data_IF_628469616073
#
_entry.id   IF_628469616073
#
_cell.length_a   1.000
_cell.length_b   1.000
_cell.length_c   1.000
_cell.angle_alpha   90.00
_cell.angle_beta   90.00
_cell.angle_gamma   90.00
#
_symmetry.space_group_name_H-M   'P 1'
#
loop_
_entity.id
_entity.type
_entity.pdbx_description
1 polymer ?
#
# COMPACT_ATOMS: atom_id res chain seq x y z
N UNK A 1 6.17 21.01 14.05
CA UNK A 1 4.81 20.83 12.01
C UNK A 1 3.60 20.43 12.65
N UNK A 2 2.59 21.20 11.74
CA UNK A 2 1.34 20.28 12.51
C UNK A 2 0.80 19.25 11.34
N UNK A 3 1.62 18.24 12.10
CA UNK A 3 0.49 16.96 11.27
C UNK A 3 -0.87 16.65 10.95
N UNK A 4 -1.50 16.70 9.88
CA UNK A 4 -2.79 16.87 9.45
C UNK A 4 -3.68 15.32 10.29
N UNK A 5 -4.60 15.42 10.29
CA UNK A 5 -5.11 13.72 10.60
C UNK A 5 -5.57 12.61 9.82
N UNK A 6 -5.73 13.52 8.53
CA UNK A 6 -5.96 12.63 7.33
C UNK A 6 -4.73 13.41 6.14
N UNK A 7 -4.77 12.56 5.33
CA UNK A 7 -3.10 12.11 4.12
C UNK A 7 -4.06 11.59 2.84
N UNK A 8 -3.54 12.12 1.81
CA UNK A 8 -3.73 11.87 0.41
C UNK A 8 -3.10 10.71 0.38
N UNK A 9 -3.45 9.78 -0.46
CA UNK A 9 -2.94 8.54 -1.34
C UNK A 9 -3.34 7.58 -1.83
N UNK A 10 -2.85 6.49 -2.56
CA UNK A 10 -3.64 5.38 -3.55
C UNK A 10 -3.59 4.15 -2.23
N UNK A 11 -4.81 3.79 -2.36
CA UNK A 11 -5.40 2.69 -1.97
C UNK A 11 -5.86 1.53 -3.03
N UNK A 12 -4.97 0.54 -2.70
CA UNK A 12 -5.67 -0.96 -3.23
C UNK A 12 -7.27 -2.09 -2.81
N UNK A 13 -8.35 -1.30 -3.10
CA UNK A 13 -9.32 -2.04 -2.61
C UNK A 13 -9.29 -4.03 -2.79
N UNK A 14 -9.05 -4.13 -4.14
CA UNK A 14 -8.70 -5.23 -4.48
C UNK A 14 -7.99 -5.86 -5.24
N UNK A 15 -8.36 -7.13 -5.82
CA UNK A 15 -7.19 -7.56 -6.91
C UNK A 15 -7.80 -6.88 -8.31
N UNK A 16 -7.42 -6.86 -9.61
CA UNK A 16 -7.51 -6.37 -10.64
C UNK A 16 -7.01 -5.48 -11.13
N UNK A 17 -8.18 -5.05 -11.99
CA UNK A 17 -7.59 -3.36 -13.09
C UNK A 17 -7.07 -2.24 -12.24
N UNK A 18 -6.95 -1.02 -12.85
CA UNK A 18 -6.60 -0.03 -12.71
C UNK A 18 -7.89 0.58 -11.56
N UNK A 19 -9.08 0.34 -11.49
CA UNK A 19 -10.18 0.26 -10.99
C UNK A 19 -10.22 -0.15 -9.69
N UNK A 20 -8.80 -0.89 -9.41
CA UNK A 20 -8.90 -0.98 -7.92
C UNK A 20 -8.08 -0.32 -7.48
N UNK A 21 -7.26 0.63 -7.98
CA UNK A 21 -6.61 1.77 -7.22
C UNK A 21 -7.50 3.10 -7.09
N UNK A 22 -7.84 3.68 -5.72
CA UNK A 22 -8.45 4.37 -5.32
C UNK A 22 -7.80 5.27 -4.73
N UNK A 23 -7.63 6.75 -5.25
CA UNK A 23 -7.33 7.64 -5.15
C UNK A 23 -7.91 8.57 -4.20
N UNK A 24 -7.52 8.86 -2.84
CA UNK A 24 -8.16 9.37 -1.36
C UNK A 24 -7.40 10.19 -0.82
N UNK A 25 -8.33 11.37 -0.49
CA UNK A 25 -8.13 12.28 0.46
C UNK A 25 -7.97 12.16 2.03
N UNK A 26 -8.81 11.63 1.95
CA UNK A 26 -9.34 11.28 3.48
C UNK A 26 -8.71 9.56 4.25
N UNK A 27 -7.28 9.53 3.90
CA UNK A 27 -6.41 8.15 4.50
C UNK A 27 -6.16 8.59 6.12
N UNK A 28 -6.71 8.26 7.51
CA UNK A 28 -6.16 8.77 8.47
C UNK A 28 -4.53 8.18 8.73
N UNK A 29 -4.08 9.23 8.99
CA UNK A 29 -2.69 9.07 9.28
C UNK A 29 -2.21 8.73 10.12
N UNK A 30 -1.15 7.64 9.81
CA UNK A 30 -0.66 6.43 11.17
C UNK A 30 0.08 6.85 12.04
N UNK A 31 -0.37 6.63 13.46
CA UNK A 31 0.35 6.86 14.54
C UNK A 31 1.21 5.83 14.82
N UNK A 32 2.76 6.27 14.70
CA UNK A 32 3.55 5.46 14.82
C UNK A 32 3.69 4.84 15.84
N UNK A 33 4.46 3.51 16.37
CA UNK A 33 4.28 2.80 17.83
C UNK A 33 5.90 3.28 18.36
N UNK A 34 5.94 2.49 19.53
CA UNK A 34 7.47 3.30 20.29
C UNK A 34 9.02 2.81 19.82
N UNK A 35 9.02 2.48 18.41
CA UNK A 35 10.31 2.12 17.56
C UNK A 35 9.77 2.39 16.32
N UNK A 36 9.22 2.97 15.83
CA UNK A 36 8.60 3.21 14.33
C UNK A 36 8.22 4.92 14.65
N UNK A 37 9.06 5.34 12.96
CA UNK A 37 8.85 6.79 12.79
C UNK A 37 7.76 7.20 12.00
N UNK A 38 6.96 8.39 11.88
CA UNK A 38 6.86 9.13 10.99
C UNK A 38 7.31 9.70 9.85
N UNK A 39 7.25 9.16 8.61
CA UNK A 39 7.75 10.18 7.78
C UNK A 39 6.38 10.87 6.69
N UNK A 40 6.95 11.72 6.22
CA UNK A 40 6.04 12.63 5.22
C UNK A 40 7.01 12.32 3.84
N UNK A 41 6.26 11.18 3.31
CA UNK A 41 7.12 10.69 2.03
C UNK A 41 6.67 11.92 1.01
N UNK A 42 8.27 12.44 0.24
CA UNK A 42 8.62 13.06 -0.67
C UNK A 42 8.03 12.29 -2.42
N UNK A 43 8.67 11.37 -2.36
CA UNK A 43 8.56 10.34 -3.54
C UNK A 43 8.92 9.17 -3.18
N UNK A 44 8.21 8.03 -4.24
CA UNK A 44 7.61 6.67 -4.18
C UNK A 44 8.41 6.09 -5.43
N UNK A 45 8.90 5.27 -5.56
CA UNK A 45 9.46 4.10 -6.49
C UNK A 45 8.11 3.27 -6.90
N UNK A 46 7.95 3.13 -8.03
CA UNK A 46 6.83 2.50 -9.09
C UNK A 46 7.86 0.97 -9.63
N UNK A 47 7.26 0.19 -9.00
CA UNK A 47 7.93 -1.13 -9.31
C UNK A 47 7.25 -2.43 -10.20
N UNK A 48 7.71 -3.58 -10.39
CA UNK A 48 6.60 -4.41 -10.91
C UNK A 48 6.08 -5.42 -9.74
N UNK A 49 6.14 -5.14 -8.60
CA UNK A 49 5.49 -5.75 -7.15
C UNK A 49 4.29 -5.20 -7.16
N UNK A 50 4.43 -3.76 -7.79
CA UNK A 50 2.85 -2.75 -7.71
C UNK A 50 1.89 -3.54 -8.62
N UNK A 51 2.59 -3.61 -9.47
CA UNK A 51 1.58 -4.49 -10.74
C UNK A 51 1.48 -6.20 -10.37
N UNK A 52 2.21 -6.75 -9.59
CA UNK A 52 1.87 -7.92 -9.50
C UNK A 52 1.11 -8.41 -8.07
N UNK A 53 1.19 -7.62 -6.92
CA UNK A 53 0.60 -7.56 -5.86
C UNK A 53 -1.40 -7.16 -6.31
N UNK A 54 -1.44 -5.91 -6.94
CA UNK A 54 -2.48 -5.80 -7.68
C UNK A 54 -3.30 -6.83 -8.55
N UNK A 55 -2.17 -7.26 -9.35
CA UNK A 55 -2.94 -8.91 -10.41
C UNK A 55 -2.96 -10.16 -9.78
N UNK A 56 -2.72 -10.13 -8.75
CA UNK A 56 -2.90 -11.11 -7.69
C UNK A 56 -1.73 -12.41 -8.62
N UNK A 57 -0.87 -11.67 -9.16
CA UNK A 57 0.19 -12.80 -9.98
C UNK A 57 1.13 -13.95 -9.15
N UNK A 58 1.26 -13.66 -8.16
CA UNK A 58 2.17 -14.21 -6.84
C UNK A 58 1.14 -15.09 -6.37
N UNK A 59 -0.08 -16.01 -6.74
CA UNK A 59 -1.16 -16.25 -6.35
C UNK A 59 -0.43 -18.40 -7.10
N UNK A 60 -0.53 -19.27 -6.33
CA UNK A 60 0.41 -20.70 -6.60
C UNK A 60 -0.46 -21.29 -7.01
N UNK A 61 -1.61 -21.00 -6.27
CA UNK A 61 -3.11 -22.05 -6.09
C UNK A 61 -3.86 -21.29 -6.92
N UNK A 62 -4.55 -21.67 -8.13
CA UNK A 62 -5.43 -21.17 -8.77
C UNK A 62 -6.75 -20.47 -8.20
N UNK A 63 -6.67 -20.11 -7.16
CA UNK A 63 -7.85 -19.73 -6.34
C UNK A 63 -7.73 -17.66 -5.79
N UNK A 64 -6.15 -17.13 -6.38
CA UNK A 64 -6.10 -16.00 -7.23
C UNK A 64 -6.20 -15.04 -5.79
N UNK A 65 -6.70 -15.32 -5.10
CA UNK A 65 -6.93 -14.23 -3.31
C UNK A 65 -6.81 -14.56 -2.25
N UNK A 66 -6.46 -16.40 -2.21
CA UNK A 66 -6.08 -16.57 -0.75
C UNK A 66 -4.48 -16.64 -0.35
N UNK A 67 -3.76 -16.52 -1.74
CA UNK A 67 -2.35 -16.83 -1.47
C UNK A 67 -1.41 -15.48 -2.24
N UNK A 68 -1.99 -14.68 -2.70
CA UNK A 68 -1.41 -14.00 -4.21
C UNK A 68 -0.76 -13.02 -3.74
N UNK A 69 0.24 -12.82 -1.99
CA UNK A 69 1.00 -12.05 -2.34
C UNK A 69 2.66 -12.78 -2.36
N UNK A 70 3.36 -11.89 -2.24
CA UNK A 70 5.23 -12.71 -2.03
C UNK A 70 5.24 -13.57 -1.27
N UNK A 71 5.14 -13.32 0.21
CA UNK A 71 5.00 -14.58 1.33
C UNK A 71 4.22 -15.41 0.92
N UNK A 72 3.15 -15.58 0.17
CA UNK A 72 2.30 -16.66 0.12
C UNK A 72 0.65 -16.48 1.11
N UNK A 73 0.72 -15.14 1.45
CA UNK A 73 -0.57 -15.14 2.93
C UNK A 73 -1.40 -13.78 1.69
N UNK A 74 -2.86 -14.28 2.13
CA UNK A 74 -3.61 -13.25 2.03
C UNK A 74 -3.10 -11.87 1.66
N UNK A 75 -3.37 -10.60 0.64
CA UNK A 75 -3.35 -9.70 0.80
C UNK A 75 -4.46 -9.04 1.59
N UNK A 76 -4.61 -8.14 2.91
CA UNK A 76 -5.52 -7.11 3.13
C UNK A 76 -5.89 -6.39 2.55
N UNK A 77 -6.68 -5.69 2.22
CA UNK A 77 -7.46 -4.58 1.90
C UNK A 77 -8.24 -4.17 2.57
N UNK A 78 -8.27 -2.69 2.56
CA UNK A 78 -7.46 -1.98 1.72
C UNK A 78 -5.84 -1.89 1.87
N UNK A 79 -5.14 -1.75 1.12
CA UNK A 79 -3.86 -2.11 0.81
C UNK A 79 -3.43 -0.11 0.54
N UNK A 80 -2.25 0.21 1.03
CA UNK A 80 -1.18 1.02 0.35
C UNK A 80 -0.28 0.94 -0.55
N UNK A 81 0.10 0.34 -1.40
CA UNK A 81 1.29 0.08 -2.28
C UNK A 81 2.65 1.19 -1.82
N UNK A 82 3.37 0.28 -2.72
CA UNK A 82 5.24 1.21 -2.72
C UNK A 82 6.12 0.58 -1.97
N UNK A 83 7.14 0.15 -2.78
CA UNK A 83 8.34 -0.91 -1.58
C UNK A 83 9.45 0.33 -1.59
N UNK A 84 9.22 1.31 -2.89
CA UNK A 84 10.56 2.04 -2.62
C UNK A 84 9.94 3.57 -1.82
N UNK A 85 10.59 3.99 -0.52
CA UNK A 85 9.66 5.26 -0.44
C UNK A 85 10.94 6.49 0.20
N UNK A 86 11.12 7.69 0.04
CA UNK A 86 12.18 8.75 1.18
C UNK A 86 11.31 9.87 0.91
N UNK A 87 11.57 10.38 2.40
CA UNK A 87 11.03 11.45 3.03
C UNK A 87 11.64 11.62 4.31
N UNK A 88 10.70 12.36 5.01
CA UNK A 88 11.57 13.28 6.43
C UNK A 88 10.77 12.99 7.61
N UNK A 89 11.51 12.64 8.47
CA UNK A 89 10.67 12.39 9.80
C UNK A 89 9.50 13.46 10.24
N UNK A 90 8.55 13.26 10.61
CA UNK A 90 8.14 14.31 11.35
C UNK A 90 7.26 14.16 12.55
#
# INVERSE_FOLDING_TARGET
MDIPTHMRGVLLTAHGGLDKLDLRDDIVVPTPGPHDVLIRVAAAGVNNTDLNTRMAWYSKHNDGAADASWSGEPIQFPRIQGIDVCGRIV
#
